data_IF_908236909841
#
_entry.id   IF_908236909841
#
_cell.length_a   1.000
_cell.length_b   1.000
_cell.length_c   1.000
_cell.angle_alpha   90.00
_cell.angle_beta   90.00
_cell.angle_gamma   90.00
#
_symmetry.space_group_name_H-M   'P 1'
#
loop_
_entity.id
_entity.type
_entity.pdbx_description
1 polymer ?
#
# COMPACT_ATOMS: atom_id res chain seq x y z
N UNK A 1 4.56 50.69 3.93
CA UNK A 1 4.46 49.33 4.43
C UNK A 1 4.61 48.20 2.99
N UNK A 2 5.05 47.41 3.39
CA UNK A 2 5.65 46.79 2.40
C UNK A 2 4.29 46.05 1.50
N UNK A 3 4.65 46.17 -0.03
CA UNK A 3 3.82 45.58 -0.97
C UNK A 3 4.31 44.28 -1.26
N UNK A 4 4.60 43.05 -0.56
CA UNK A 4 4.75 41.59 -0.80
C UNK A 4 4.14 40.89 -1.85
N UNK A 5 3.73 41.66 -3.10
CA UNK A 5 3.46 40.29 -3.97
C UNK A 5 4.22 39.24 -4.30
N UNK A 6 4.22 38.13 -3.22
CA UNK A 6 5.03 37.24 -3.31
C UNK A 6 4.46 36.45 -4.56
N UNK A 7 4.65 36.29 -5.54
CA UNK A 7 5.18 35.95 -6.55
C UNK A 7 4.19 33.99 -6.61
N UNK A 8 3.12 34.38 -7.07
CA UNK A 8 2.45 32.80 -7.65
C UNK A 8 3.02 32.60 -8.80
N UNK A 9 4.02 31.71 -8.24
CA UNK A 9 5.34 31.44 -9.57
C UNK A 9 4.39 30.43 -10.79
N UNK A 10 3.94 30.72 -11.99
CA UNK A 10 3.51 30.80 -12.82
C UNK A 10 4.44 29.11 -13.24
N UNK A 11 4.32 27.71 -12.35
CA UNK A 11 4.21 26.50 -13.49
C UNK A 11 3.46 25.85 -13.95
N UNK A 12 3.17 26.11 -14.98
CA UNK A 12 2.13 25.46 -15.92
C UNK A 12 2.03 23.66 -15.61
N UNK A 13 0.43 23.89 -15.59
CA UNK A 13 0.36 22.10 -14.88
C UNK A 13 0.99 21.49 -16.11
N UNK A 14 2.07 20.34 -15.53
CA UNK A 14 2.25 19.43 -16.91
C UNK A 14 1.61 18.17 -16.75
N UNK A 15 0.65 18.69 -18.04
CA UNK A 15 -0.44 17.99 -18.15
C UNK A 15 0.11 16.65 -18.47
N UNK A 16 0.33 15.60 -17.39
CA UNK A 16 1.12 14.14 -17.59
C UNK A 16 -0.37 13.47 -17.11
N UNK A 17 -1.43 13.91 -16.43
CA UNK A 17 -2.38 13.40 -16.18
C UNK A 17 -3.61 12.70 -17.45
N UNK A 18 -3.88 13.28 -18.34
CA UNK A 18 -4.56 12.46 -19.17
C UNK A 18 -4.18 11.23 -20.09
N UNK A 19 -2.81 10.87 -20.53
CA UNK A 19 -2.30 9.88 -20.42
C UNK A 19 -2.06 8.48 -19.24
N UNK A 20 -2.05 8.77 -18.39
CA UNK A 20 -1.86 8.04 -17.29
C UNK A 20 -2.96 7.74 -16.62
N UNK A 21 -4.21 8.67 -16.79
CA UNK A 21 -5.33 7.99 -16.22
C UNK A 21 -6.12 6.51 -16.85
N UNK A 22 -5.89 6.48 -17.79
CA UNK A 22 -6.51 5.29 -18.57
C UNK A 22 -5.61 3.87 -17.96
N UNK A 23 -4.07 4.37 -17.66
CA UNK A 23 -3.81 3.05 -17.11
C UNK A 23 -3.60 2.64 -15.95
N UNK A 24 -3.96 3.66 -15.39
CA UNK A 24 -4.08 3.85 -14.03
C UNK A 24 -5.63 2.98 -13.64
N UNK A 25 -6.72 3.64 -14.32
CA UNK A 25 -7.99 3.21 -14.52
C UNK A 25 -8.08 1.41 -14.88
N UNK A 26 -7.31 1.14 -15.89
CA UNK A 26 -6.71 -0.23 -16.05
C UNK A 26 -6.15 -1.26 -15.21
N UNK A 27 -5.40 -0.56 -14.62
CA UNK A 27 -4.62 -1.71 -13.09
C UNK A 27 -5.35 -1.65 -12.07
N UNK A 28 -6.68 -0.32 -11.52
CA UNK A 28 -7.28 -0.04 -10.69
C UNK A 28 -8.46 -1.44 -11.31
N UNK A 29 -9.10 -1.24 -12.31
CA UNK A 29 -9.92 -1.87 -12.87
C UNK A 29 -9.70 -3.75 -12.66
N UNK A 30 -8.66 -3.89 -13.39
CA UNK A 30 -7.51 -5.37 -12.77
C UNK A 30 -7.42 -5.83 -11.74
N UNK A 31 -6.95 -4.94 -10.95
CA UNK A 31 -7.29 -5.32 -9.39
C UNK A 31 -8.46 -6.06 -8.69
N UNK A 32 -9.16 -4.95 -8.90
CA UNK A 32 -10.77 -5.29 -8.86
C UNK A 32 -11.55 -6.38 -9.21
N UNK A 33 -10.97 -6.80 -10.55
CA UNK A 33 -11.53 -7.98 -11.00
C UNK A 33 -11.16 -8.88 -10.80
N UNK A 34 -9.64 -9.14 -10.27
CA UNK A 34 -9.12 -9.99 -10.01
C UNK A 34 -9.15 -10.59 -8.57
N UNK A 35 -9.61 -9.37 -8.10
CA UNK A 35 -9.93 -9.46 -6.34
C UNK A 35 -11.18 -10.70 -6.44
N UNK A 36 -12.01 -9.87 -7.12
CA UNK A 36 -13.57 -10.70 -6.96
C UNK A 36 -13.53 -11.64 -7.88
N UNK A 37 -13.05 -12.11 -8.52
CA UNK A 37 -12.87 -13.31 -9.15
C UNK A 37 -12.09 -14.27 -8.39
N UNK A 38 -11.20 -13.84 -7.56
CA UNK A 38 -10.30 -15.21 -6.71
C UNK A 38 -11.51 -14.97 -5.91
N UNK A 39 -12.28 -14.09 -4.66
CA UNK A 39 -12.81 -14.37 -3.91
C UNK A 39 -13.75 -14.92 -3.94
N UNK A 40 -14.44 -14.94 -5.51
CA UNK A 40 -15.92 -16.22 -6.25
C UNK A 40 -15.14 -17.54 -6.10
N UNK A 41 -14.01 -17.91 -6.90
CA UNK A 41 -13.63 -18.83 -6.94
C UNK A 41 -13.13 -19.76 -5.77
N UNK A 42 -12.83 -18.81 -4.42
CA UNK A 42 -12.32 -19.51 -3.41
C UNK A 42 -14.17 -19.93 -2.74
N UNK A 43 -14.72 -19.26 -2.59
CA UNK A 43 -16.20 -19.40 -2.44
C UNK A 43 -17.21 -20.72 -2.56
N UNK A 44 -16.95 -20.92 -4.09
CA UNK A 44 -16.91 -21.50 -4.74
C UNK A 44 -16.72 -23.02 -4.81
N UNK A 45 -15.04 -23.72 -4.77
CA UNK A 45 -14.08 -24.39 -3.71
C UNK A 45 -14.61 -24.89 -2.59
N UNK A 46 -14.77 -23.84 -1.41
CA UNK A 46 -15.17 -24.17 -0.27
C UNK A 46 -16.84 -25.19 -0.28
N UNK A 47 -18.05 -24.60 -0.80
CA UNK A 47 -18.93 -24.79 -0.87
C UNK A 47 -18.95 -26.38 -1.84
N UNK A 48 -18.51 -26.40 -3.14
CA UNK A 48 -18.42 -27.92 -3.84
C UNK A 48 -17.39 -28.75 -3.06
N UNK A 49 -15.97 -28.39 -3.16
CA UNK A 49 -14.90 -29.37 -2.95
C UNK A 49 -15.44 -29.99 -1.69
N UNK A 50 -15.34 -29.01 -0.66
CA UNK A 50 -14.90 -29.15 0.53
C UNK A 50 -16.33 -29.64 1.70
N UNK A 51 -18.11 -29.56 1.26
CA UNK A 51 -18.80 -29.63 1.65
C UNK A 51 -19.43 -29.10 2.70
N UNK A 52 -18.27 -27.62 3.12
CA UNK A 52 -18.49 -27.54 4.07
C UNK A 52 -19.82 -25.91 4.26
N UNK A 53 -20.48 -26.40 5.43
CA UNK A 53 -21.97 -25.60 5.50
C UNK A 53 -21.68 -24.29 5.14
N UNK A 54 -22.41 -23.87 4.45
CA UNK A 54 -22.76 -22.13 3.39
C UNK A 54 -22.36 -21.74 4.83
N UNK A 55 -22.63 -21.68 6.07
CA UNK A 55 -22.04 -20.86 7.10
C UNK A 55 -20.67 -20.03 7.56
N UNK A 56 -19.66 -21.77 7.51
CA UNK A 56 -18.43 -21.86 7.28
C UNK A 56 -17.74 -20.68 5.72
N UNK A 57 -18.31 -20.99 5.14
CA UNK A 57 -17.93 -20.46 3.96
C UNK A 57 -18.18 -19.05 4.09
N UNK A 58 -19.54 -18.66 4.32
CA UNK A 58 -19.80 -17.25 4.72
C UNK A 58 -19.04 -16.63 5.40
N UNK A 59 -18.63 -16.97 6.28
CA UNK A 59 -17.25 -16.89 7.14
C UNK A 59 -16.53 -16.34 6.88
N UNK A 60 -15.94 -17.45 6.08
CA UNK A 60 -14.61 -17.21 5.20
C UNK A 60 -14.86 -16.75 4.73
N UNK A 61 -15.35 -16.16 3.54
CA UNK A 61 -15.83 -14.22 2.97
C UNK A 61 -15.92 -13.35 3.48
N UNK A 62 -16.33 -13.29 4.95
CA UNK A 62 -17.02 -11.87 5.61
C UNK A 62 -15.03 -11.54 5.95
N UNK A 63 -14.38 -12.79 6.33
CA UNK A 63 -13.45 -12.32 7.08
C UNK A 63 -12.11 -11.50 5.62
N UNK A 64 -12.12 -12.70 4.44
CA UNK A 64 -11.36 -11.96 3.47
C UNK A 64 -12.20 -10.61 3.00
N UNK A 65 -13.33 -10.25 3.04
CA UNK A 65 -13.52 -9.08 2.31
C UNK A 65 -13.27 -7.71 3.41
N UNK A 66 -13.24 -8.62 4.59
CA UNK A 66 -12.59 -7.26 6.26
C UNK A 66 -11.23 -6.93 5.59
N UNK A 67 -10.65 -8.04 5.40
CA UNK A 67 -9.37 -8.18 5.58
C UNK A 67 -8.75 -6.90 3.98
N UNK A 68 -9.77 -7.01 2.98
CA UNK A 68 -9.43 -6.39 1.93
C UNK A 68 -9.49 -4.78 2.15
N UNK A 69 -10.86 -4.28 3.81
CA UNK A 69 -10.84 -2.95 3.51
C UNK A 69 -10.12 -2.34 4.57
N UNK A 70 -9.53 -3.76 5.48
CA UNK A 70 -8.05 -2.88 5.93
C UNK A 70 -6.58 -2.84 5.34
N UNK A 71 -6.76 -3.57 4.04
CA UNK A 71 -5.49 -3.19 2.71
C UNK A 71 -5.45 -1.58 2.63
N UNK A 72 -6.79 -1.24 2.10
CA UNK A 72 -5.97 0.45 2.11
C UNK A 72 -5.60 1.40 3.17
N UNK A 73 -6.17 1.11 4.46
CA UNK A 73 -5.09 1.47 5.72
C UNK A 73 -4.11 1.29 5.76
N UNK A 74 -3.02 0.12 5.72
CA UNK A 74 -2.60 -0.70 5.78
C UNK A 74 -1.64 0.41 4.50
N UNK A 75 -2.35 0.36 3.40
CA UNK A 75 -1.51 0.64 1.86
C UNK A 75 -1.76 2.64 1.90
N UNK A 76 -2.25 3.43 2.77
CA UNK A 76 -1.97 4.53 3.13
C UNK A 76 -1.12 4.95 3.80
N UNK A 77 -1.01 3.94 4.97
CA UNK A 77 0.19 4.47 6.10
C UNK A 77 1.41 3.92 5.45
N UNK A 78 1.32 2.78 4.57
CA UNK A 78 2.93 2.56 3.85
C UNK A 78 2.86 3.96 2.98
N UNK A 79 2.27 4.35 1.84
CA UNK A 79 1.97 5.53 1.18
C UNK A 79 2.40 6.46 1.76
N UNK A 80 2.17 6.94 3.15
CA UNK A 80 2.20 8.28 4.13
C UNK A 80 3.71 8.25 4.15
N UNK A 81 4.19 6.53 5.14
CA UNK A 81 5.66 6.34 5.17
C UNK A 81 6.30 6.61 3.86
N UNK A 82 5.88 6.03 3.09
CA UNK A 82 6.89 5.85 1.62
C UNK A 82 7.47 7.69 0.84
N UNK A 83 6.55 8.62 1.42
CA UNK A 83 6.15 9.86 0.67
C UNK A 83 7.11 10.55 1.54
N UNK A 84 7.78 10.12 2.74
CA UNK A 84 8.93 10.61 4.00
C UNK A 84 9.37 10.25 4.70
N UNK A 85 8.20 9.77 5.69
CA UNK A 85 8.54 8.86 6.82
C UNK A 85 9.56 7.67 6.67
N UNK A 86 8.80 6.76 6.06
CA UNK A 86 9.68 5.15 5.81
C UNK A 86 11.29 5.47 5.17
N UNK A 87 11.70 6.41 4.85
CA UNK A 87 12.76 6.56 4.04
C UNK A 87 13.41 7.37 4.90
N UNK A 88 13.12 8.39 5.89
CA UNK A 88 14.18 8.20 7.04
C UNK A 88 14.03 7.71 7.60
N UNK A 89 12.92 6.86 8.54
CA UNK A 89 13.48 5.22 9.75
C UNK A 89 14.35 4.39 9.26
N UNK A 90 14.16 4.06 7.78
CA UNK A 90 14.58 3.11 6.92
C UNK A 90 16.15 2.99 6.91
N UNK A 91 16.79 4.78 6.40
CA UNK A 91 18.14 5.39 6.90
C UNK A 91 18.27 5.40 8.42
N UNK A 92 17.48 5.48 9.16
CA UNK A 92 17.77 5.90 10.63
C UNK A 92 18.50 4.60 11.24
N UNK A 93 17.25 3.76 10.72
CA UNK A 93 17.31 1.79 11.46
C UNK A 93 18.12 1.20 10.93
N UNK A 94 18.86 1.83 9.61
CA UNK A 94 20.41 1.36 9.08
C UNK A 94 21.46 1.89 9.30
N UNK A 95 21.45 3.03 9.56
CA UNK A 95 22.78 3.62 10.19
C UNK A 95 23.07 3.07 11.69
N UNK A 96 21.99 3.07 12.58
CA UNK A 96 21.89 2.75 13.90
C UNK A 96 22.75 1.12 13.70
N UNK A 97 22.44 -0.08 12.86
CA UNK A 97 22.45 -1.49 12.93
C UNK A 97 23.91 -1.07 12.45
N UNK A 98 24.17 -0.51 11.43
CA UNK A 98 25.90 -0.32 11.26
C UNK A 98 26.83 0.36 12.25
N UNK A 99 26.49 1.38 13.07
CA UNK A 99 26.96 1.89 14.39
C UNK A 99 27.34 0.54 15.30
N UNK A 100 26.21 -0.06 15.99
CA UNK A 100 26.50 -0.77 16.70
C UNK A 100 27.03 -2.23 16.57
N UNK A 101 27.08 -2.37 15.10
CA UNK A 101 28.25 -3.60 14.45
C UNK A 101 29.49 -3.30 14.31
N UNK A 102 29.60 -1.91 14.53
CA UNK A 102 30.89 -1.49 14.34
C UNK A 102 31.81 -1.24 15.64
N UNK A 103 30.49 -0.96 16.54
CA UNK A 103 31.10 -0.64 17.78
C UNK A 103 31.55 -2.29 18.83
N UNK A 104 30.24 -2.92 18.26
CA UNK A 104 30.91 -4.64 19.10
C UNK A 104 32.11 -5.36 18.47
N UNK A 105 33.04 -4.67 17.48
CA UNK A 105 34.08 -5.27 16.79
C UNK A 105 35.07 -4.57 17.09
N UNK A 106 34.72 -3.58 17.29
CA UNK A 106 35.91 -2.74 17.89
C UNK A 106 36.23 -3.11 19.46
N UNK A 107 35.20 -3.46 20.24
CA UNK A 107 35.01 -3.46 21.38
C UNK A 107 35.95 -5.05 21.98
N UNK A 108 35.75 -6.19 20.74
CA UNK A 108 36.32 -7.59 20.89
C UNK A 108 37.77 -7.51 20.67
N UNK A 109 38.44 -6.54 19.76
CA UNK A 109 39.38 -6.50 19.49
C UNK A 109 40.36 -6.05 20.03
#
# INVERSE_FOLDING_TARGET
MEGREAQISSSGPKRGGWITFPFITGAAAGFTLGGVGWLANLIVFLIQVFNVKSINAAQIYNIANGSTNFFPIIGAIVADSFLGSFAVAAISASISLLMVSLIDEFIIG
#
